data_IF_801792045019
#
_entry.id   IF_801792045019
#
_cell.length_a   1.000
_cell.length_b   1.000
_cell.length_c   1.000
_cell.angle_alpha   90.00
_cell.angle_beta   90.00
_cell.angle_gamma   90.00
#
_symmetry.space_group_name_H-M   'P 1'
#
loop_
_entity.id
_entity.type
_entity.pdbx_description
1 polymer ?
#
# COMPACT_ATOMS: atom_id res chain seq x y z
N UNK A 1 2.40 -20.70 -16.05
CA UNK A 1 0.62 -20.76 -16.54
C UNK A 1 0.30 -23.06 -16.03
N UNK A 2 1.24 -23.64 -16.50
CA UNK A 2 0.96 -25.06 -16.59
C UNK A 2 0.98 -25.42 -15.05
N UNK A 3 2.33 -25.30 -14.77
CA UNK A 3 2.09 -25.63 -13.17
C UNK A 3 1.39 -24.65 -11.86
N UNK A 4 0.82 -23.52 -12.26
CA UNK A 4 -0.24 -22.64 -11.18
C UNK A 4 -1.63 -23.80 -11.74
N UNK A 5 -2.01 -24.18 -13.16
CA UNK A 5 -3.13 -24.57 -13.37
C UNK A 5 -3.18 -25.92 -12.45
N UNK A 6 -2.24 -26.70 -12.22
CA UNK A 6 -2.35 -27.94 -11.42
C UNK A 6 -2.34 -27.80 -10.07
N UNK A 7 -1.38 -26.43 -9.69
CA UNK A 7 -1.87 -25.85 -8.20
C UNK A 7 -2.67 -25.79 -7.78
N UNK A 8 -3.78 -25.45 -8.34
CA UNK A 8 -5.29 -24.46 -8.22
C UNK A 8 -5.96 -25.65 -8.59
N UNK A 9 -5.89 -26.23 -9.25
CA UNK A 9 -6.72 -27.81 -9.57
C UNK A 9 -7.67 -27.19 -10.85
N UNK A 10 -7.03 -26.33 -11.72
CA UNK A 10 -8.24 -26.39 -12.85
C UNK A 10 -7.46 -26.38 -14.17
N UNK A 11 -8.34 -26.27 -15.71
CA UNK A 11 -7.39 -26.70 -16.50
C UNK A 11 -6.33 -25.40 -17.14
N UNK A 12 -5.67 -25.69 -18.07
CA UNK A 12 -4.52 -25.15 -18.74
C UNK A 12 -5.65 -24.04 -19.83
N UNK A 13 -6.23 -24.64 -20.57
CA UNK A 13 -7.45 -23.64 -20.92
C UNK A 13 -8.00 -23.11 -20.62
N UNK A 14 -8.48 -23.16 -19.03
CA UNK A 14 -9.13 -22.29 -18.03
C UNK A 14 -8.48 -21.21 -18.23
N UNK A 15 -7.48 -21.31 -17.44
CA UNK A 15 -6.32 -20.62 -17.11
C UNK A 15 -6.15 -19.24 -18.35
N UNK A 16 -5.34 -20.03 -19.67
CA UNK A 16 -5.51 -18.92 -20.43
C UNK A 16 -6.77 -18.60 -20.63
N UNK A 17 -8.23 -19.22 -21.16
CA UNK A 17 -9.38 -18.45 -20.90
C UNK A 17 -9.19 -16.90 -20.20
N UNK A 18 -9.18 -16.92 -19.10
CA UNK A 18 -9.67 -16.27 -17.91
C UNK A 18 -8.42 -15.37 -18.10
N UNK A 19 -6.87 -15.08 -18.02
CA UNK A 19 -5.78 -14.55 -17.83
C UNK A 19 -5.02 -14.12 -19.48
N UNK A 20 -5.74 -14.94 -20.17
CA UNK A 20 -4.81 -14.61 -21.40
C UNK A 20 -3.37 -15.40 -21.64
N UNK A 21 -2.04 -15.12 -20.27
CA UNK A 21 -1.06 -15.66 -20.74
C UNK A 21 -0.48 -15.74 -19.29
N UNK A 22 0.74 -15.59 -19.32
CA UNK A 22 1.39 -15.79 -17.67
C UNK A 22 1.51 -14.41 -17.44
N UNK A 23 1.50 -13.20 -17.67
CA UNK A 23 1.74 -11.72 -17.98
C UNK A 23 0.09 -11.07 -16.95
N UNK A 24 -0.61 -11.45 -18.08
CA UNK A 24 -2.15 -11.28 -17.30
C UNK A 24 -2.37 -12.08 -16.09
N UNK A 25 -1.68 -13.22 -15.93
CA UNK A 25 -2.38 -13.40 -14.68
C UNK A 25 -1.22 -13.05 -13.24
N UNK A 26 -0.51 -12.38 -14.01
CA UNK A 26 1.03 -11.86 -12.72
C UNK A 26 0.06 -10.18 -12.52
N UNK A 27 -0.46 -9.87 -13.57
CA UNK A 27 -1.32 -8.14 -13.65
C UNK A 27 -2.66 -8.56 -12.75
N UNK A 28 -3.33 -9.37 -13.08
CA UNK A 28 -4.38 -10.05 -11.77
C UNK A 28 -3.80 -10.23 -10.40
N UNK A 29 -2.67 -10.95 -10.26
CA UNK A 29 -2.71 -10.96 -9.05
C UNK A 29 -2.05 -9.77 -8.71
N UNK A 30 -1.34 -8.60 -9.13
CA UNK A 30 -0.80 -7.52 -8.84
C UNK A 30 -2.38 -6.76 -8.12
N UNK A 31 -2.98 -6.82 -9.32
CA UNK A 31 -4.58 -6.03 -8.63
C UNK A 31 -4.88 -6.72 -7.22
N UNK A 32 -5.18 -7.75 -7.35
CA UNK A 32 -5.91 -8.24 -5.75
C UNK A 32 -5.11 -8.72 -4.72
N UNK A 33 -3.79 -8.31 -5.16
CA UNK A 33 -2.73 -8.08 -3.64
C UNK A 33 -2.94 -6.84 -2.94
N UNK A 34 -3.16 -5.76 -4.00
CA UNK A 34 -3.01 -4.25 -4.12
C UNK A 34 -4.47 -3.69 -3.56
N UNK A 35 -5.83 -4.62 -3.79
CA UNK A 35 -6.96 -4.62 -3.18
C UNK A 35 -6.77 -5.08 -1.65
N UNK A 36 -6.58 -6.35 -1.57
CA UNK A 36 -6.35 -6.70 -0.20
C UNK A 36 -5.42 -5.84 0.67
N UNK A 37 -4.52 -5.14 0.36
CA UNK A 37 -3.90 -4.87 1.32
C UNK A 37 -4.12 -3.53 1.49
N UNK A 38 -5.29 -3.03 0.60
CA UNK A 38 -5.81 -1.31 1.19
C UNK A 38 -7.23 -1.50 1.70
N UNK A 39 -7.78 -2.67 1.23
CA UNK A 39 -8.83 -3.34 2.58
C UNK A 39 -8.33 -3.13 3.77
N UNK A 40 -7.24 -3.94 4.30
CA UNK A 40 -6.42 -4.16 5.39
C UNK A 40 -6.21 -2.77 6.14
N UNK A 41 -5.51 -1.58 5.07
CA UNK A 41 -5.42 0.06 5.92
C UNK A 41 -6.60 0.42 6.23
N UNK A 42 -7.43 0.47 5.39
CA UNK A 42 -9.39 0.78 5.68
C UNK A 42 -9.21 0.44 7.15
N UNK A 43 -9.24 -1.10 7.20
CA UNK A 43 -9.82 -1.60 8.41
C UNK A 43 -9.00 -1.13 10.14
N UNK A 44 -7.43 -1.08 9.41
CA UNK A 44 -6.57 -0.97 10.60
C UNK A 44 -7.00 0.85 11.15
N UNK A 45 -6.66 1.47 10.30
CA UNK A 45 -7.36 2.83 10.27
C UNK A 45 -8.66 2.97 11.03
N UNK A 46 -10.18 2.40 10.79
CA UNK A 46 -11.09 2.53 11.13
C UNK A 46 -10.98 1.87 12.53
N UNK A 47 -10.31 0.95 13.38
CA UNK A 47 -10.03 0.55 14.39
C UNK A 47 -9.68 1.95 15.46
N UNK A 48 -9.18 3.13 14.99
CA UNK A 48 -8.30 4.15 15.36
C UNK A 48 -8.80 5.42 15.98
N UNK A 49 -10.19 5.37 15.30
CA UNK A 49 -11.19 6.95 15.28
C UNK A 49 -10.63 7.34 16.53
N UNK A 50 -9.89 8.73 16.68
CA UNK A 50 -9.90 9.38 18.11
C UNK A 50 -8.88 9.69 18.06
N UNK A 51 -7.25 8.19 18.21
CA UNK A 51 -6.57 8.28 18.09
C UNK A 51 -5.24 8.33 17.09
N UNK A 52 -4.82 9.33 16.87
CA UNK A 52 -3.80 9.69 15.63
C UNK A 52 -2.56 8.94 15.72
N UNK A 53 -2.07 8.71 17.11
CA UNK A 53 -0.88 8.00 16.78
C UNK A 53 -1.00 6.56 17.13
N UNK A 54 -2.41 6.11 17.33
CA UNK A 54 -2.28 4.89 17.49
C UNK A 54 -2.52 4.53 15.84
N UNK A 55 -3.50 5.08 15.14
CA UNK A 55 -3.56 4.95 13.77
C UNK A 55 -2.17 4.86 13.05
N UNK A 56 -1.14 5.97 13.31
CA UNK A 56 -0.53 6.06 11.98
C UNK A 56 0.01 5.03 12.13
N UNK A 57 0.61 4.50 13.53
CA UNK A 57 1.32 3.98 14.23
C UNK A 57 0.86 2.58 13.50
N UNK A 58 -0.34 2.24 13.34
CA UNK A 58 -0.63 0.64 13.42
C UNK A 58 -1.03 0.72 11.95
N UNK A 59 -1.05 1.38 11.14
CA UNK A 59 -1.08 1.70 9.53
C UNK A 59 0.37 1.08 9.21
N UNK A 60 1.52 2.37 9.61
CA UNK A 60 2.97 1.32 9.20
C UNK A 60 3.45 0.37 9.41
N UNK A 61 2.56 -0.40 10.91
CA UNK A 61 3.13 -1.66 11.41
C UNK A 61 2.15 -2.75 10.46
N UNK A 62 0.93 -2.67 10.33
CA UNK A 62 0.23 -3.29 8.88
C UNK A 62 0.90 -3.63 7.53
N UNK A 63 1.28 -2.16 7.62
CA UNK A 63 2.31 -2.32 6.44
C UNK A 63 3.72 -3.03 5.99
N UNK A 64 4.60 -3.24 6.85
CA UNK A 64 5.55 -3.40 7.38
C UNK A 64 5.69 -4.76 7.25
N UNK A 65 4.35 -5.97 7.95
CA UNK A 65 4.12 -7.00 8.05
C UNK A 65 3.64 -7.25 7.10
N UNK A 66 2.76 -6.55 6.21
CA UNK A 66 2.35 -6.96 5.10
C UNK A 66 3.65 -7.80 3.97
N UNK A 67 4.24 -6.33 3.51
CA UNK A 67 5.00 -6.66 2.49
C UNK A 67 6.25 -7.52 3.73
N UNK A 68 6.55 -7.93 4.65
CA UNK A 68 7.52 -9.21 5.13
C UNK A 68 7.03 -10.49 4.59
N UNK A 69 5.29 -10.73 4.55
CA UNK A 69 4.83 -12.16 4.53
C UNK A 69 4.17 -11.97 2.92
N UNK A 70 4.10 -10.95 2.34
CA UNK A 70 3.90 -11.42 0.56
C UNK A 70 5.40 -10.39 -0.23
N UNK A 71 6.10 -11.43 -0.80
CA UNK A 71 7.38 -11.07 -1.63
C UNK A 71 6.57 -10.16 -2.94
N UNK A 72 5.31 -10.15 -3.18
CA UNK A 72 4.50 -9.27 -4.43
C UNK A 72 4.49 -7.87 -3.83
N UNK A 73 3.87 -8.15 -2.73
CA UNK A 73 3.58 -6.76 -2.39
C UNK A 73 4.36 -5.61 -2.56
N UNK A 74 5.83 -6.62 -1.86
CA UNK A 74 6.58 -5.79 -1.31
C UNK A 74 7.45 -5.44 -2.89
N UNK A 75 7.01 -6.32 -3.96
CA UNK A 75 7.87 -5.86 -5.44
C UNK A 75 6.96 -4.71 -5.92
N UNK A 76 5.48 -4.85 -5.54
CA UNK A 76 4.82 -3.69 -6.16
C UNK A 76 5.15 -2.30 -5.17
N UNK A 77 5.05 -2.51 -3.86
CA UNK A 77 5.04 -1.10 -3.00
C UNK A 77 6.24 -1.09 -3.60
N UNK A 78 7.75 -1.45 -3.62
CA UNK A 78 9.01 -1.12 -4.01
C UNK A 78 9.31 -0.62 -5.12
N UNK A 79 8.71 -0.60 -6.58
CA UNK A 79 8.68 -0.55 -7.60
C UNK A 79 8.90 0.60 -8.37
N UNK A 80 9.79 1.45 -9.00
CA UNK A 80 9.95 2.62 -9.21
C UNK A 80 9.35 2.77 -11.02
N UNK A 81 8.24 3.90 -10.87
CA UNK A 81 7.59 3.84 -12.49
C UNK A 81 8.81 4.41 -13.36
N UNK A 82 9.91 5.09 -12.91
CA UNK A 82 10.85 5.64 -13.56
C UNK A 82 11.81 4.90 -14.68
N UNK A 83 11.69 3.66 -14.59
CA UNK A 83 12.56 2.47 -15.22
C UNK A 83 11.78 1.61 -16.07
N UNK A 84 11.89 2.19 -17.39
CA UNK A 84 11.61 1.62 -19.31
C UNK A 84 11.37 0.60 -19.20
N UNK A 85 9.99 0.22 -18.39
CA UNK A 85 9.25 -1.02 -18.74
C UNK A 85 7.96 -0.52 -19.76
N UNK A 86 8.14 -0.06 -20.43
CA UNK A 86 7.49 -0.22 -21.95
C UNK A 86 7.72 -1.68 -22.34
N UNK A 87 7.41 -2.61 -21.68
CA UNK A 87 7.49 -4.03 -22.47
C UNK A 87 6.04 -4.67 -22.22
N UNK A 88 5.06 -4.04 -22.09
CA UNK A 88 3.65 -4.76 -22.50
C UNK A 88 2.87 -4.07 -23.40
N UNK A 89 3.03 -4.69 -24.05
CA UNK A 89 1.96 -4.33 -25.24
C UNK A 89 0.72 -3.37 -25.24
N UNK A 90 0.80 -2.28 -26.22
CA UNK A 90 -0.25 -1.46 -26.66
C UNK A 90 -1.36 -2.62 -27.19
N UNK A 91 -1.93 -3.43 -26.48
CA UNK A 91 -3.31 -3.82 -27.36
C UNK A 91 -4.81 -3.13 -26.90
N UNK A 92 -5.18 -2.08 -27.72
CA UNK A 92 -6.27 -1.34 -27.49
C UNK A 92 -7.26 -2.64 -27.15
N UNK A 93 -7.58 -2.04 -25.87
CA UNK A 93 -9.13 -2.80 -25.37
C UNK A 93 -8.66 -1.94 -23.47
N UNK A 94 -9.97 -1.90 -23.21
CA UNK A 94 -10.14 -0.79 -22.00
C UNK A 94 -9.70 -1.87 -20.64
N UNK A 95 -8.21 -1.91 -20.40
CA UNK A 95 -7.33 -2.42 -19.42
C UNK A 95 -7.98 -2.10 -17.89
N UNK A 96 -8.28 -2.80 -17.20
CA UNK A 96 -8.67 -2.34 -15.95
C UNK A 96 -7.22 -1.62 -15.38
N UNK A 97 -8.06 -0.78 -14.62
CA UNK A 97 -6.75 0.25 -13.54
C UNK A 97 -5.66 -0.81 -12.99
N UNK A 98 -4.55 -1.56 -13.31
CA UNK A 98 -3.72 -1.99 -12.88
C UNK A 98 -3.06 -0.98 -11.94
N UNK A 99 -3.35 -1.45 -10.64
CA UNK A 99 -2.33 -0.95 -9.23
C UNK A 99 -0.95 -1.27 -10.09
N UNK A 100 -0.78 0.09 -10.62
CA UNK A 100 0.91 0.69 -10.22
C UNK A 100 1.21 0.92 -8.86
N UNK A 101 2.51 0.57 -8.89
CA UNK A 101 2.86 1.11 -7.14
C UNK A 101 2.74 2.35 -7.26
N UNK A 102 2.93 3.65 -7.93
CA UNK A 102 2.62 5.01 -7.79
C UNK A 102 1.14 5.03 -7.68
N UNK A 103 0.02 4.46 -8.13
CA UNK A 103 -1.62 4.81 -7.81
C UNK A 103 -1.82 3.48 -6.46
N UNK A 104 -0.93 2.73 -5.91
CA UNK A 104 -1.26 2.15 -5.00
C UNK A 104 -0.46 3.11 -3.76
N UNK A 105 0.53 3.73 -3.92
CA UNK A 105 1.15 4.83 -2.82
C UNK A 105 0.02 5.98 -2.92
N UNK A 106 -0.31 6.13 -4.15
CA UNK A 106 -1.54 7.66 -3.87
C UNK A 106 -2.89 7.14 -3.42
N UNK A 107 -3.20 6.22 -3.52
CA UNK A 107 -4.50 5.17 -2.80
C UNK A 107 -4.34 5.41 -1.27
N UNK A 108 -2.75 5.18 -0.92
CA UNK A 108 -2.50 5.20 0.48
C UNK A 108 -2.84 6.24 1.15
N UNK A 109 -2.15 7.17 0.31
CA UNK A 109 -2.17 8.58 0.53
C UNK A 109 -3.16 9.35 0.85
N UNK A 110 -4.41 8.78 -0.04
CA UNK A 110 -5.68 9.44 -0.33
C UNK A 110 -6.55 8.63 0.73
N UNK A 111 -6.33 7.64 1.19
CA UNK A 111 -7.19 6.90 2.56
C UNK A 111 -6.39 7.43 3.59
N UNK A 112 -5.08 7.83 3.88
CA UNK A 112 -4.85 8.63 5.19
C UNK A 112 -5.92 9.79 5.48
N UNK A 113 -5.47 10.68 4.01
CA UNK A 113 -5.88 12.57 3.98
C UNK A 113 -7.10 11.98 4.42
N UNK A 114 -7.99 11.14 3.66
CA UNK A 114 -10.03 10.96 4.12
C UNK A 114 -9.77 10.88 5.89
N UNK A 115 -9.02 9.76 5.97
CA UNK A 115 -9.34 9.41 7.52
C UNK A 115 -8.82 10.68 8.62
N UNK A 116 -7.79 11.13 8.02
CA UNK A 116 -7.51 12.24 8.94
C UNK A 116 -8.88 13.51 8.79
N UNK A 117 -9.04 13.57 7.58
CA UNK A 117 -10.50 15.04 7.50
C UNK A 117 -11.99 14.66 8.43
N UNK A 118 -11.96 12.86 8.40
CA UNK A 118 -13.20 12.95 8.41
C UNK A 118 -13.46 12.47 10.31
N UNK A 119 -12.22 12.76 11.23
CA UNK A 119 -12.03 12.58 12.47
C UNK A 119 -11.27 13.39 13.51
N UNK A 120 -10.47 13.96 12.93
CA UNK A 120 -9.55 15.14 13.36
C UNK A 120 -9.93 16.81 13.23
N UNK A 121 -10.97 17.26 13.42
CA UNK A 121 -11.11 18.46 12.46
C UNK A 121 -9.87 19.44 13.09
N UNK A 122 -9.28 19.55 13.65
CA UNK A 122 -8.26 20.50 14.98
C UNK A 122 -7.09 20.52 13.86
N UNK A 123 -7.00 19.95 12.95
CA UNK A 123 -5.54 19.54 11.82
C UNK A 123 -5.59 20.59 10.62
N UNK A 124 -5.10 21.40 10.37
CA UNK A 124 -4.85 21.93 9.07
C UNK A 124 -4.44 20.77 7.43
N UNK A 125 -5.62 21.39 7.02
CA UNK A 125 -5.64 20.16 5.78
C UNK A 125 -4.52 20.47 4.81
N UNK A 126 -4.05 21.45 4.72
CA UNK A 126 -2.50 21.35 4.24
C UNK A 126 -1.38 20.77 4.74
N UNK A 127 -0.92 20.75 6.35
CA UNK A 127 -0.18 19.79 6.74
C UNK A 127 -0.88 18.47 6.79
N UNK A 128 -2.16 18.03 6.75
CA UNK A 128 -2.38 16.69 6.62
C UNK A 128 -2.19 16.03 4.90
N UNK A 129 -2.37 16.95 4.15
CA UNK A 129 -1.82 16.26 2.63
C UNK A 129 -0.20 16.18 2.64
N UNK A 130 0.38 17.20 3.38
CA UNK A 130 1.84 16.55 3.40
C UNK A 130 2.51 15.87 4.16
N UNK A 131 1.61 15.88 5.29
CA UNK A 131 2.17 14.24 6.50
C UNK A 131 2.21 12.91 5.76
N UNK A 132 0.97 12.95 5.23
CA UNK A 132 -0.15 11.66 4.14
C UNK A 132 1.20 10.81 3.52
N UNK A 133 1.76 12.13 2.31
CA UNK A 133 2.56 12.02 1.43
C UNK A 133 4.23 11.03 2.02
N UNK A 134 4.61 12.24 2.98
CA UNK A 134 5.82 11.69 3.62
C UNK A 134 5.95 10.38 4.23
N UNK A 135 4.87 10.04 5.37
CA UNK A 135 4.48 8.95 5.78
C UNK A 135 4.38 7.56 5.01
N UNK A 136 3.78 7.87 3.65
CA UNK A 136 3.79 6.97 2.63
C UNK A 136 5.28 6.25 1.98
N UNK A 137 5.84 7.57 2.11
CA UNK A 137 7.15 7.25 1.33
C UNK A 137 8.75 6.90 3.00
N UNK A 138 8.32 7.49 3.71
CA UNK A 138 8.97 6.97 5.06
C UNK A 138 8.30 5.44 5.00
N UNK A 139 7.57 4.86 5.16
CA UNK A 139 7.29 3.73 5.09
C UNK A 139 7.50 3.13 4.09
N UNK A 140 7.26 3.07 3.14
CA UNK A 140 8.30 2.13 1.86
C UNK A 140 9.55 2.42 2.26
N UNK A 141 10.13 3.04 2.40
CA UNK A 141 11.61 3.29 2.30
C UNK A 141 12.51 2.26 3.43
N UNK A 142 11.40 2.07 4.73
CA UNK A 142 11.12 0.84 5.69
C UNK A 142 11.18 -0.51 5.16
N UNK A 143 10.67 -0.12 4.02
CA UNK A 143 9.93 -2.01 3.57
C UNK A 143 11.06 -2.39 2.91
N UNK A 144 12.01 -1.13 2.25
CA UNK A 144 13.25 -1.85 1.56
C UNK A 144 14.76 -1.84 2.35
N UNK A 145 14.28 -0.85 3.66
CA UNK A 145 15.60 -1.00 4.20
C UNK A 145 14.66 -0.52 5.95
N UNK A 146 15.04 -1.63 6.34
CA UNK A 146 14.62 -1.81 7.70
C UNK A 146 15.74 -1.52 8.73
N UNK A 147 15.32 -0.51 9.93
CA UNK A 147 16.56 0.34 10.51
C UNK A 147 16.45 -0.28 11.85
N UNK A 148 15.40 -0.57 12.09
CA UNK A 148 14.46 -1.11 13.21
C UNK A 148 13.33 -2.21 13.52
N UNK A 149 13.25 -2.85 14.51
CA UNK A 149 11.41 -3.66 14.52
C UNK A 149 10.47 -3.07 13.87
N UNK A 150 9.67 -3.59 13.34
CA UNK A 150 8.33 -3.37 12.84
C UNK A 150 7.47 -2.27 14.11
N UNK A 151 7.71 -2.46 15.44
CA UNK A 151 6.70 -1.74 16.25
C UNK A 151 7.65 -0.65 16.97
N UNK A 152 9.30 -0.51 17.20
CA UNK A 152 10.20 0.80 17.02
C UNK A 152 10.04 1.61 16.04
N UNK A 153 9.59 1.04 14.89
CA UNK A 153 9.61 1.91 13.33
C UNK A 153 8.30 2.51 13.37
N UNK A 154 7.41 2.11 13.68
CA UNK A 154 5.84 2.43 13.78
C UNK A 154 5.46 3.50 14.26
N UNK A 155 6.55 3.25 15.89
CA UNK A 155 6.64 4.77 16.96
C UNK A 155 7.21 5.97 16.31
N UNK A 156 8.15 5.21 15.92
CA UNK A 156 9.65 6.54 15.50
C UNK A 156 8.50 7.08 14.13
N UNK A 157 8.21 6.94 13.10
CA UNK A 157 7.14 7.50 12.43
C UNK A 157 5.89 8.73 12.37
N UNK A 158 5.35 7.97 13.45
CA UNK A 158 4.43 8.28 14.12
C UNK A 158 4.61 9.53 14.74
N UNK A 159 5.90 9.41 15.94
CA UNK A 159 6.07 10.30 16.52
C UNK A 159 6.38 11.74 15.67
N UNK A 160 7.31 11.66 14.91
CA UNK A 160 7.80 12.77 13.73
C UNK A 160 5.98 13.31 12.97
N UNK A 161 5.06 12.57 12.49
CA UNK A 161 3.80 13.34 12.07
C UNK A 161 3.40 13.80 13.22
N UNK A 162 3.25 13.52 14.24
CA UNK A 162 2.35 14.31 15.45
C UNK A 162 3.13 15.21 16.09
N UNK A 163 4.57 15.24 15.64
CA UNK A 163 5.34 16.95 15.87
C UNK A 163 5.33 17.87 14.93
N UNK A 164 4.93 17.21 13.40
CA UNK A 164 5.00 17.91 12.11
C UNK A 164 3.31 18.50 12.55
N UNK A 165 2.33 17.69 12.75
CA UNK A 165 1.02 18.08 12.53
C UNK A 165 0.80 19.37 14.07
N UNK A 166 1.91 19.52 14.99
CA UNK A 166 1.36 20.23 15.89
C UNK A 166 0.97 19.42 17.21
N UNK A 167 0.83 18.00 16.81
CA UNK A 167 -0.49 17.46 18.04
C UNK A 167 0.41 17.04 19.11
N UNK A 168 0.68 17.54 19.78
CA UNK A 168 1.89 17.84 21.00
C UNK A 168 0.51 17.33 22.70
N UNK A 169 0.27 16.09 22.70
CA UNK A 169 -0.28 15.65 23.69
C UNK A 169 0.81 15.36 24.38
N UNK A 170 0.70 15.69 25.75
CA UNK A 170 1.73 15.79 27.02
C UNK A 170 1.99 14.19 27.15
N UNK A 171 3.76 13.98 27.52
CA UNK A 171 4.16 13.17 27.59
C UNK A 171 3.72 12.40 29.26
#
# INVERSE_FOLDING_TARGET
MSEVAESVGVSRPTLYKEFGDKQGLGDALVVSEGQRFMEGILAVLAEHVGDVRGGITAAVQFTLCEAEDSPLLKAVLTSNPSGNDRGGSSSTGVLPLLPTSASLLQLCSAALITWFNDHFDDLDPEDVEEVADVLVRLTVSHVVLPAADIATTGERISRVALRYLGVVHSL
#
